data_IF_251821652681
#
_entry.id   IF_251821652681
#
_cell.length_a   1.000
_cell.length_b   1.000
_cell.length_c   1.000
_cell.angle_alpha   90.00
_cell.angle_beta   90.00
_cell.angle_gamma   90.00
#
_symmetry.space_group_name_H-M   'P 1'
#
loop_
_entity.id
_entity.type
_entity.pdbx_description
1 polymer ?
#
# COMPACT_ATOMS: atom_id res chain seq x y z
N UNK A 1 5.49 -12.87 -24.86
CA UNK A 1 3.69 -13.26 -24.11
C UNK A 1 2.71 -12.71 -25.65
N UNK A 2 2.06 -13.48 -25.71
CA UNK A 2 0.17 -12.74 -26.75
C UNK A 2 -0.06 -11.46 -26.58
N UNK A 3 -0.26 -11.01 -27.33
CA UNK A 3 -1.47 -9.88 -27.30
C UNK A 3 -2.67 -9.86 -26.76
N UNK A 4 -2.78 -9.08 -26.08
CA UNK A 4 -4.21 -8.86 -25.50
C UNK A 4 -5.40 -8.32 -26.46
N UNK A 5 -6.75 -9.02 -26.30
CA UNK A 5 -7.34 -8.24 -27.12
C UNK A 5 -8.71 -7.61 -26.04
N UNK A 6 -8.89 -6.51 -25.81
CA UNK A 6 -10.04 -6.28 -25.14
C UNK A 6 -11.36 -5.35 -25.64
N UNK A 7 -12.28 -5.56 -25.07
CA UNK A 7 -13.63 -4.83 -25.06
C UNK A 7 -13.41 -3.54 -24.27
N UNK A 8 -13.63 -2.63 -24.32
CA UNK A 8 -13.69 -1.32 -23.25
C UNK A 8 -15.05 -0.85 -23.46
N UNK A 9 -15.13 -0.59 -22.15
CA UNK A 9 -16.90 0.12 -21.81
C UNK A 9 -16.60 1.42 -20.98
N UNK A 10 -16.86 2.43 -21.81
CA UNK A 10 -16.00 3.70 -21.52
C UNK A 10 -17.37 4.09 -20.10
N UNK A 11 -17.51 4.53 -18.86
CA UNK A 11 -18.58 5.20 -18.54
C UNK A 11 -18.22 6.36 -17.42
N UNK A 12 -17.38 7.85 -17.58
CA UNK A 12 -16.52 8.60 -17.16
C UNK A 12 -17.45 8.60 -16.23
N UNK A 13 -17.15 8.71 -14.54
CA UNK A 13 -15.34 8.68 -15.06
C UNK A 13 -14.95 7.28 -14.56
N UNK A 14 -15.18 6.47 -14.91
CA UNK A 14 -15.34 5.13 -14.74
C UNK A 14 -14.58 4.27 -15.94
N UNK A 15 -13.44 3.62 -15.97
CA UNK A 15 -12.80 2.72 -16.95
C UNK A 15 -13.16 1.23 -17.01
N UNK A 16 -14.05 0.39 -17.47
CA UNK A 16 -13.57 -1.33 -17.39
C UNK A 16 -13.94 -1.85 -18.68
N UNK A 17 -12.43 -2.61 -18.44
CA UNK A 17 -12.21 -3.48 -19.80
C UNK A 17 -12.26 -4.88 -19.69
N UNK A 18 -12.62 -5.72 -20.72
CA UNK A 18 -12.57 -7.34 -20.55
C UNK A 18 -11.41 -7.64 -21.35
N UNK A 19 -10.92 -8.50 -21.22
CA UNK A 19 -9.48 -8.74 -21.93
C UNK A 19 -9.25 -10.18 -21.91
N UNK A 20 -8.12 -10.84 -22.67
CA UNK A 20 -8.01 -12.09 -22.81
C UNK A 20 -6.76 -12.12 -23.35
N UNK A 21 -6.24 -12.73 -23.08
CA UNK A 21 -4.31 -13.45 -23.41
C UNK A 21 -4.58 -15.11 -23.20
N UNK A 22 -3.71 -15.87 -24.50
CA UNK A 22 -3.02 -17.05 -24.59
C UNK A 22 -2.23 -17.51 -23.38
N UNK A 23 -1.34 -16.53 -22.32
CA UNK A 23 -0.81 -16.58 -21.32
C UNK A 23 -1.48 -17.64 -20.06
N UNK A 24 -0.80 -18.37 -19.61
CA UNK A 24 -1.58 -19.59 -18.82
C UNK A 24 -0.89 -18.88 -17.34
N UNK A 25 -1.37 -19.22 -16.00
CA UNK A 25 -1.07 -18.77 -15.13
C UNK A 25 -0.06 -19.74 -14.54
N UNK A 26 0.30 -20.27 -14.96
CA UNK A 26 1.83 -21.10 -14.45
C UNK A 26 2.84 -20.44 -15.11
N UNK A 27 2.46 -19.76 -16.39
CA UNK A 27 3.58 -18.90 -17.24
C UNK A 27 4.17 -17.60 -16.56
N UNK A 28 3.12 -17.18 -15.39
CA UNK A 28 3.46 -15.92 -14.41
C UNK A 28 4.22 -16.35 -13.65
N UNK A 29 5.03 -16.95 -12.91
CA UNK A 29 5.67 -17.85 -12.27
C UNK A 29 5.45 -17.31 -10.28
N UNK A 30 6.21 -16.53 -10.11
CA UNK A 30 5.96 -16.59 -8.78
C UNK A 30 4.81 -15.02 -8.35
N UNK A 31 3.81 -15.20 -8.08
CA UNK A 31 2.31 -14.01 -8.44
C UNK A 31 2.66 -13.07 -7.48
N UNK A 32 3.78 -13.27 -6.25
CA UNK A 32 3.82 -12.48 -5.25
C UNK A 32 4.55 -11.45 -5.34
N UNK A 33 5.87 -11.30 -6.83
CA UNK A 33 6.69 -10.83 -6.78
C UNK A 33 6.01 -9.70 -8.12
N UNK A 34 5.97 -8.69 -8.08
CA UNK A 34 5.50 -7.67 -8.95
C UNK A 34 6.34 -7.61 -10.04
N UNK A 35 6.01 -7.54 -10.93
CA UNK A 35 6.59 -7.70 -12.36
C UNK A 35 6.57 -7.06 -13.78
N UNK A 36 7.55 -6.47 -14.57
CA UNK A 36 6.92 -5.33 -16.01
C UNK A 36 6.16 -6.38 -16.29
N UNK A 37 5.71 -7.83 -16.76
CA UNK A 37 4.95 -8.79 -17.38
C UNK A 37 3.51 -8.05 -16.83
N UNK A 38 3.08 -7.88 -15.46
CA UNK A 38 1.82 -7.77 -14.62
C UNK A 38 1.14 -6.33 -15.60
N UNK A 39 2.34 -5.37 -15.94
CA UNK A 39 1.71 -3.92 -16.71
C UNK A 39 0.55 -3.89 -17.92
N UNK A 40 0.67 -5.69 -18.00
CA UNK A 40 -0.30 -5.72 -19.62
C UNK A 40 -1.61 -5.64 -18.72
N UNK A 41 -1.94 -6.23 -18.08
CA UNK A 41 -3.03 -6.51 -16.81
C UNK A 41 -3.82 -5.05 -16.79
N UNK A 42 -3.28 -4.28 -16.59
CA UNK A 42 -3.15 -2.91 -16.18
C UNK A 42 -3.00 -1.81 -17.70
N UNK A 43 -3.17 -2.45 -19.14
CA UNK A 43 -2.20 -2.09 -20.68
C UNK A 43 -3.08 -0.73 -20.63
N UNK A 44 -4.05 -0.33 -20.34
CA UNK A 44 -5.08 1.15 -20.53
C UNK A 44 -4.86 2.39 -19.47
N UNK A 45 -3.89 1.66 -18.64
CA UNK A 45 -3.34 2.59 -17.73
C UNK A 45 -1.57 3.31 -18.46
N UNK A 46 -1.15 2.35 -19.35
CA UNK A 46 0.04 2.77 -19.76
C UNK A 46 -0.19 3.59 -20.90
N UNK A 47 -0.38 4.93 -20.85
CA UNK A 47 -0.36 5.94 -21.53
C UNK A 47 1.32 6.60 -20.80
N UNK A 48 2.11 6.84 -21.30
CA UNK A 48 3.35 7.65 -21.10
C UNK A 48 3.27 9.27 -21.02
N UNK A 49 1.77 9.40 -21.16
CA UNK A 49 1.23 10.88 -20.75
C UNK A 49 1.16 11.45 -19.24
N UNK A 50 1.11 10.51 -18.49
CA UNK A 50 0.44 10.58 -17.18
C UNK A 50 1.17 12.17 -16.72
N UNK A 51 2.25 12.16 -16.65
CA UNK A 51 2.67 13.55 -16.60
C UNK A 51 1.93 15.40 -17.30
N UNK A 52 1.31 14.72 -18.29
CA UNK A 52 0.97 15.71 -18.93
C UNK A 52 -0.46 15.63 -19.12
N UNK A 53 -1.35 14.81 -18.74
CA UNK A 53 -2.58 14.71 -18.77
C UNK A 53 -3.28 15.44 -17.66
N UNK A 54 -4.21 16.53 -17.17
CA UNK A 54 -5.23 16.98 -16.72
C UNK A 54 -5.52 16.36 -15.46
N UNK A 55 -5.32 16.45 -14.75
CA UNK A 55 -5.99 15.85 -13.37
C UNK A 55 -7.67 15.61 -13.47
N UNK A 56 -8.45 16.64 -14.15
CA UNK A 56 -9.70 16.25 -14.83
C UNK A 56 -10.26 15.42 -16.04
N UNK A 57 -9.40 15.40 -16.61
CA UNK A 57 -9.40 13.83 -17.49
C UNK A 57 -9.04 12.86 -17.15
N UNK A 58 -8.30 12.48 -15.85
CA UNK A 58 -7.83 10.99 -15.77
C UNK A 58 -8.90 10.61 -15.19
N UNK A 59 -8.95 9.46 -15.55
CA UNK A 59 -10.08 8.35 -14.74
C UNK A 59 -10.26 8.06 -13.04
N UNK A 60 -10.99 8.58 -12.83
CA UNK A 60 -11.12 7.61 -10.97
C UNK A 60 -10.72 6.46 -10.36
N UNK A 61 -11.07 5.50 -11.30
CA UNK A 61 -11.12 4.12 -11.33
C UNK A 61 -10.90 3.25 -12.86
N UNK A 62 -10.04 2.19 -12.66
CA UNK A 62 -9.64 1.80 -13.58
C UNK A 62 -10.04 0.35 -13.69
N UNK A 63 -10.70 -0.61 -13.84
CA UNK A 63 -10.17 -2.27 -13.53
C UNK A 63 -10.59 -2.71 -15.17
N UNK A 64 -9.49 -3.75 -15.22
CA UNK A 64 -9.59 -4.82 -16.42
C UNK A 64 -9.49 -6.28 -15.55
N UNK A 65 -10.68 -7.05 -16.05
CA UNK A 65 -10.86 -8.38 -15.82
C UNK A 65 -10.19 -8.93 -17.52
N UNK A 66 -8.83 -9.74 -17.25
CA UNK A 66 -8.33 -10.56 -18.26
C UNK A 66 -8.40 -12.19 -17.95
N UNK A 67 -9.15 -12.52 -19.04
CA UNK A 67 -9.43 -13.99 -19.32
C UNK A 67 -7.97 -14.74 -19.50
N UNK A 68 -7.26 -15.41 -18.92
CA UNK A 68 -5.89 -16.11 -18.96
C UNK A 68 -6.52 -17.48 -20.22
N UNK A 69 -5.31 -17.93 -20.53
CA UNK A 69 -5.97 -18.97 -21.87
C UNK A 69 -5.97 -20.21 -20.63
N UNK A 70 -5.78 -20.59 -19.86
CA UNK A 70 -5.71 -21.32 -18.97
C UNK A 70 -7.52 -21.63 -17.91
N UNK A 71 -8.15 -20.43 -18.70
CA UNK A 71 -9.63 -19.89 -17.73
C UNK A 71 -9.44 -19.02 -16.36
N UNK A 72 -8.29 -19.49 -16.00
CA UNK A 72 -8.33 -18.46 -14.94
C UNK A 72 -8.29 -17.02 -15.30
N UNK A 73 -8.62 -15.48 -14.15
CA UNK A 73 -8.78 -14.47 -14.55
C UNK A 73 -8.07 -13.66 -13.74
N UNK A 74 -7.40 -12.92 -14.37
CA UNK A 74 -6.52 -11.69 -13.72
C UNK A 74 -7.77 -10.37 -13.51
N UNK A 75 -7.89 -10.10 -12.08
CA UNK A 75 -8.48 -9.00 -12.06
C UNK A 75 -7.24 -7.57 -11.66
N UNK A 76 -7.46 -6.75 -12.53
CA UNK A 76 -6.70 -5.80 -11.96
C UNK A 76 -7.39 -4.06 -11.64
N UNK A 77 -6.64 -3.46 -10.94
CA UNK A 77 -7.46 -2.05 -10.86
C UNK A 77 -6.43 -1.09 -10.55
N UNK A 78 -7.07 0.10 -10.59
CA UNK A 78 -5.74 1.22 -10.41
C UNK A 78 -6.68 2.54 -10.20
N UNK A 79 -6.90 3.50 -9.33
CA UNK A 79 -7.64 4.01 -8.61
C UNK A 79 -6.91 5.51 -8.19
N UNK A 80 -7.75 6.39 -8.56
CA UNK A 80 -7.31 7.94 -7.91
C UNK A 80 -6.84 8.32 -5.97
N UNK A 81 -6.27 8.04 -5.80
CA UNK A 81 -5.98 7.94 -4.25
C UNK A 81 -6.77 9.24 -3.49
N UNK A 82 -6.95 10.41 -4.03
CA UNK A 82 -7.68 11.43 -4.09
C UNK A 82 -9.12 10.45 -3.46
N UNK A 83 -9.83 9.48 -3.94
CA UNK A 83 -11.24 9.06 -4.13
C UNK A 83 -11.15 8.15 -2.72
N UNK A 84 -9.97 7.27 -3.01
CA UNK A 84 -10.13 6.20 -2.29
C UNK A 84 -9.15 5.67 -1.83
N UNK A 85 -8.94 5.23 -0.59
CA UNK A 85 -7.42 4.83 0.49
C UNK A 85 -7.63 2.96 0.67
N UNK A 86 -6.86 2.64 0.83
CA UNK A 86 -6.77 0.89 0.99
C UNK A 86 -7.87 0.10 1.42
N UNK A 87 -8.29 0.77 2.76
CA UNK A 87 -9.93 0.00 3.18
C UNK A 87 -10.83 0.60 2.67
N UNK A 88 -11.43 1.00 1.52
CA UNK A 88 -12.03 1.54 0.58
C UNK A 88 -12.18 1.02 -0.21
N UNK A 89 -11.08 0.72 -1.35
CA UNK A 89 -10.20 -0.45 -1.89
C UNK A 89 -10.87 -2.00 -1.79
N UNK A 90 -10.58 -2.13 -0.26
CA UNK A 90 -10.79 -3.60 -0.06
C UNK A 90 -12.22 -3.70 0.09
N UNK A 91 -13.11 -2.43 0.55
CA UNK A 91 -14.93 -2.50 0.81
C UNK A 91 -15.29 -2.42 -0.96
N UNK A 92 -14.66 -2.01 -1.90
CA UNK A 92 -15.16 -1.78 -3.39
C UNK A 92 -14.90 -3.48 -4.12
N UNK A 93 -13.82 -3.92 -3.61
CA UNK A 93 -13.59 -5.24 -3.81
C UNK A 93 -14.21 -6.53 -2.92
N UNK A 94 -14.78 -5.98 -2.25
CA UNK A 94 -15.69 -6.89 -1.35
C UNK A 94 -17.04 -6.93 -2.25
N UNK A 95 -17.18 -5.88 -1.99
CA UNK A 95 -18.64 -5.62 -3.12
C UNK A 95 -18.53 -5.96 -3.98
N UNK A 96 -17.68 -6.27 -5.09
CA UNK A 96 -17.39 -6.45 -6.71
C UNK A 96 -17.75 -7.83 -6.48
N UNK A 97 -17.05 -8.64 -5.39
CA UNK A 97 -16.87 -10.30 -5.18
C UNK A 97 -18.16 -10.74 -5.33
N UNK A 98 -18.76 -9.78 -4.02
CA UNK A 98 -20.67 -10.57 -3.94
C UNK A 98 -21.77 -9.93 -4.89
N UNK A 99 -21.67 -9.00 -5.77
CA UNK A 99 -22.17 -8.63 -7.34
C UNK A 99 -21.91 -9.52 -8.01
N UNK A 100 -20.92 -10.24 -8.21
CA UNK A 100 -20.73 -11.05 -9.40
C UNK A 100 -21.21 -12.27 -8.80
N UNK A 101 -21.60 -12.80 -7.96
CA UNK A 101 -22.16 -13.67 -7.78
C UNK A 101 -23.86 -13.43 -7.68
N UNK A 102 -24.22 -12.26 -8.22
CA UNK A 102 -25.59 -11.83 -8.08
C UNK A 102 -26.23 -12.04 -6.87
N UNK A 103 -25.58 -11.41 -5.89
CA UNK A 103 -25.80 -11.12 -4.02
C UNK A 103 -25.62 -9.34 -4.05
N UNK A 104 -25.94 -8.99 -2.99
CA UNK A 104 -26.34 -7.63 -2.61
C UNK A 104 -24.92 -7.05 -1.81
N UNK A 105 -24.99 -5.47 -1.53
CA UNK A 105 -23.42 -4.91 -1.55
C UNK A 105 -23.54 -5.63 -0.33
N UNK A 106 -22.40 -6.01 0.43
CA UNK A 106 -22.23 -6.77 1.78
C UNK A 106 -21.47 -5.60 2.38
N UNK A 107 -21.00 -4.35 2.14
CA UNK A 107 -20.38 -3.26 2.83
C UNK A 107 -21.36 -2.04 2.29
N UNK A 108 -21.91 -1.32 2.88
CA UNK A 108 -22.94 0.19 2.32
C UNK A 108 -21.64 1.25 2.23
N UNK A 109 -21.19 1.59 0.91
CA UNK A 109 -20.31 2.85 0.74
C UNK A 109 -20.92 4.05 1.20
N UNK A 110 -19.98 4.58 2.52
CA UNK A 110 -20.58 5.62 2.67
C UNK A 110 -19.18 6.94 2.36
N UNK A 111 -20.02 7.92 1.01
CA UNK A 111 -19.19 8.72 0.19
C UNK A 111 -19.30 9.80 1.40
N UNK A 112 -19.62 10.30 2.49
CA UNK A 112 -19.82 11.67 2.91
C UNK A 112 -18.02 11.69 4.03
N UNK A 113 -18.11 12.67 3.17
CA UNK A 113 -16.45 13.10 3.84
C UNK A 113 -16.45 14.29 4.79
N UNK A 114 -17.49 14.67 4.98
CA UNK A 114 -17.81 16.10 6.38
C UNK A 114 -16.69 15.78 6.89
N UNK A 115 -16.58 14.61 7.98
CA UNK A 115 -15.99 13.99 9.12
C UNK A 115 -14.83 14.32 9.06
N UNK A 116 -14.07 15.19 7.97
CA UNK A 116 -12.51 15.44 7.43
C UNK A 116 -12.47 16.87 7.04
N UNK A 117 -13.91 17.38 7.32
CA UNK A 117 -13.62 19.15 6.99
C UNK A 117 -12.62 19.54 8.79
N UNK A 118 -12.01 20.64 8.07
CA UNK A 118 -11.18 21.11 8.92
C UNK A 118 -12.28 22.17 9.60
N UNK A 119 -12.22 22.47 10.85
CA UNK A 119 -12.16 23.55 12.20
C UNK A 119 -12.59 24.90 11.43
N UNK A 120 -13.45 25.82 11.62
CA UNK A 120 -13.82 26.91 11.38
C UNK A 120 -13.83 28.09 12.57
N UNK A 121 -12.99 28.49 13.14
CA UNK A 121 -11.26 28.37 12.55
C UNK A 121 -10.39 27.39 12.49
N UNK A 122 -9.66 27.36 11.95
CA UNK A 122 -8.56 25.90 11.72
C UNK A 122 -7.76 25.99 13.52
N UNK A 123 -7.77 24.84 14.12
CA UNK A 123 -7.32 25.35 15.32
C UNK A 123 -5.66 24.03 15.37
N UNK A 124 -4.71 24.59 15.50
CA UNK A 124 -3.68 23.66 15.19
C UNK A 124 -2.62 23.52 16.58
N UNK A 125 -2.94 22.31 17.32
CA UNK A 125 -2.78 22.49 18.56
C UNK A 125 -1.27 21.57 18.41
N UNK A 126 -1.02 20.71 17.83
CA UNK A 126 0.04 19.87 17.72
C UNK A 126 1.03 20.69 16.60
N UNK A 127 2.68 19.79 16.70
CA UNK A 127 3.72 20.07 15.54
C UNK A 127 3.49 18.50 14.64
N UNK A 128 3.39 19.13 13.63
CA UNK A 128 2.96 17.95 12.81
C UNK A 128 3.84 17.81 11.32
N UNK A 129 5.19 17.12 12.45
CA UNK A 129 6.68 16.84 11.28
C UNK A 129 6.37 15.43 10.38
N UNK A 130 4.97 14.63 10.41
CA UNK A 130 4.96 14.38 9.23
C UNK A 130 4.38 14.91 8.05
N UNK A 131 4.50 16.36 7.73
CA UNK A 131 4.20 17.09 6.68
C UNK A 131 5.12 18.50 6.69
N UNK A 132 5.62 18.72 5.15
CA UNK A 132 6.15 19.48 4.78
C UNK A 132 5.99 20.63 4.40
N UNK A 133 5.61 21.74 4.30
CA UNK A 133 5.35 22.99 3.75
C UNK A 133 5.77 22.96 2.01
N UNK A 134 4.52 23.17 1.06
CA UNK A 134 5.25 22.71 -0.15
C UNK A 134 6.35 23.69 -0.75
N UNK A 135 7.67 23.17 -1.27
CA UNK A 135 8.54 24.06 -1.94
C UNK A 135 8.14 23.35 -3.51
N UNK A 136 8.61 24.57 -4.57
CA UNK A 136 8.60 24.07 -5.80
C UNK A 136 9.24 23.40 -6.36
N UNK A 137 9.97 22.28 -5.48
CA UNK A 137 10.79 20.88 -5.71
C UNK A 137 9.99 19.55 -5.49
N UNK A 138 8.74 19.94 -4.18
CA UNK A 138 8.23 18.95 -3.60
C UNK A 138 6.69 19.00 -4.31
N UNK A 139 6.85 18.31 -5.57
CA UNK A 139 5.59 17.71 -6.32
C UNK A 139 5.02 16.64 -5.42
N UNK A 140 3.70 16.02 -5.34
CA UNK A 140 3.39 14.83 -4.97
C UNK A 140 3.54 14.32 -6.09
N UNK A 141 3.59 14.37 -7.33
CA UNK A 141 3.35 13.29 -8.51
C UNK A 141 4.92 13.65 -9.13
N UNK A 142 6.30 14.19 -8.30
CA UNK A 142 7.47 13.94 -9.50
C UNK A 142 8.30 12.95 -7.97
N UNK A 143 7.52 11.79 -7.67
CA UNK A 143 8.82 10.72 -7.72
C UNK A 143 9.54 10.84 -8.90
N UNK A 144 10.86 10.63 -9.44
CA UNK A 144 11.55 10.18 -10.40
C UNK A 144 11.27 8.65 -10.45
N UNK A 145 9.77 8.80 -11.41
CA UNK A 145 8.96 7.00 -11.12
C UNK A 145 9.84 6.19 -11.51
N UNK A 146 10.92 6.65 -12.40
CA UNK A 146 12.01 5.43 -12.72
C UNK A 146 12.66 5.21 -11.39
N UNK A 147 12.21 3.76 -10.91
CA UNK A 147 13.09 3.24 -10.36
C UNK A 147 14.96 2.84 -11.08
N UNK A 148 16.03 3.19 -10.23
CA UNK A 148 17.18 2.89 -10.60
C UNK A 148 17.63 1.25 -10.58
N UNK A 149 16.26 0.55 -10.23
CA UNK A 149 16.62 -0.71 -9.95
C UNK A 149 15.71 -1.76 -10.88
N UNK A 150 16.41 -2.55 -11.33
CA UNK A 150 14.81 -3.24 -11.96
C UNK A 150 14.75 -4.70 -11.77
N UNK A 151 14.83 -5.05 -9.98
CA UNK A 151 14.53 -6.32 -9.27
C UNK A 151 14.01 -5.82 -7.93
N UNK A 152 13.00 -6.15 -8.35
CA UNK A 152 11.43 -6.21 -6.59
C UNK A 152 12.11 -7.54 -5.79
N UNK A 153 12.68 -7.41 -4.27
CA UNK A 153 12.37 -7.99 -3.80
C UNK A 153 11.51 -8.65 -2.65
N UNK A 154 11.26 -10.30 -3.10
CA UNK A 154 9.89 -10.35 -2.02
C UNK A 154 11.12 -11.70 -0.79
N UNK A 155 11.05 -11.02 0.50
CA UNK A 155 11.34 -11.70 1.86
C UNK A 155 10.01 -12.31 2.33
N UNK A 156 10.04 -13.65 2.49
CA UNK A 156 9.34 -14.38 3.32
C UNK A 156 9.92 -14.44 4.96
N UNK A 157 9.05 -13.49 5.86
CA UNK A 157 9.20 -13.79 7.47
C UNK A 157 8.19 -15.16 8.14
N UNK A 158 8.86 -16.11 8.04
CA UNK A 158 7.81 -17.41 8.94
C UNK A 158 7.09 -16.99 10.17
N UNK A 159 6.09 -17.46 10.94
CA UNK A 159 5.96 -17.45 11.63
C UNK A 159 6.81 -17.36 13.08
N UNK A 160 7.48 -18.33 13.26
CA UNK A 160 8.81 -18.41 14.06
C UNK A 160 9.86 -17.15 13.80
N UNK A 161 10.13 -16.26 12.88
CA UNK A 161 11.18 -15.48 12.48
C UNK A 161 10.31 -14.30 13.20
N UNK A 162 9.49 -14.34 13.17
CA UNK A 162 8.51 -13.28 13.68
C UNK A 162 8.21 -12.78 15.56
N UNK A 163 8.39 -14.53 15.82
CA UNK A 163 8.16 -14.48 17.34
C UNK A 163 10.08 -14.40 17.87
N UNK A 164 10.71 -14.71 16.91
CA UNK A 164 12.16 -13.98 17.43
C UNK A 164 12.38 -12.84 17.71
N UNK A 165 11.78 -12.14 16.06
CA UNK A 165 11.98 -10.37 16.22
C UNK A 165 11.14 -10.20 17.46
N UNK A 166 9.69 -10.05 17.70
CA UNK A 166 9.24 -9.85 18.88
C UNK A 166 9.92 -10.13 20.28
N UNK A 167 10.75 -11.33 20.43
CA UNK A 167 11.27 -11.49 21.49
C UNK A 167 12.58 -10.84 21.75
N UNK A 168 13.21 -10.43 21.10
CA UNK A 168 14.33 -9.68 20.81
C UNK A 168 13.81 -7.90 21.20
N UNK A 169 12.55 -7.33 20.28
CA UNK A 169 12.23 -6.09 20.35
C UNK A 169 12.07 -6.17 22.16
N UNK A 170 11.48 -7.19 22.93
CA UNK A 170 11.18 -7.54 23.92
C UNK A 170 12.00 -7.79 25.29
N UNK A 171 13.23 -8.10 24.70
CA UNK A 171 14.33 -8.48 25.87
C UNK A 171 14.52 -7.91 26.70
N UNK A 172 14.40 -5.84 27.00
CA UNK A 172 14.99 -5.15 28.19
C UNK A 172 14.28 -5.07 28.68
N UNK A 173 12.81 -5.45 28.71
CA UNK A 173 11.58 -5.14 29.71
C UNK A 173 10.94 -4.16 29.59
N UNK A 174 11.40 -3.26 29.29
CA UNK A 174 11.19 -1.52 28.84
C UNK A 174 9.01 -2.26 28.14
N UNK A 175 9.20 -2.93 27.09
CA UNK A 175 8.17 -2.92 26.42
C UNK A 175 7.33 -3.82 26.84
N UNK A 176 6.09 -3.85 27.22
CA UNK A 176 5.12 -4.79 28.29
C UNK A 176 5.05 -5.87 27.01
N UNK A 177 5.21 -5.90 25.65
CA UNK A 177 4.64 -6.49 24.73
C UNK A 177 4.88 -5.73 23.57
N UNK A 178 4.91 -6.45 22.06
CA UNK A 178 4.93 -5.49 20.85
C UNK A 178 4.01 -6.27 19.68
N UNK A 179 3.59 -5.40 19.03
CA UNK A 179 2.44 -5.96 17.71
C UNK A 179 3.30 -6.52 16.70
N UNK A 180 2.89 -7.13 15.85
CA UNK A 180 3.95 -7.95 14.42
C UNK A 180 3.78 -6.47 14.00
N UNK A 181 3.10 -5.43 13.42
CA UNK A 181 3.70 -4.49 13.28
C UNK A 181 4.34 -3.75 13.88
N UNK A 182 4.54 -3.42 14.83
CA UNK A 182 5.60 -2.95 15.65
C UNK A 182 6.77 -3.55 15.45
N UNK A 183 7.10 -4.52 15.64
CA UNK A 183 8.39 -5.18 15.73
C UNK A 183 8.73 -5.90 14.41
N UNK A 184 8.21 -6.20 13.81
CA UNK A 184 8.44 -6.19 12.09
C UNK A 184 8.54 -4.50 11.14
N UNK A 185 7.77 -3.37 11.49
CA UNK A 185 8.11 -2.20 11.04
C UNK A 185 9.89 -2.04 11.43
N UNK A 186 9.92 -2.24 13.38
CA UNK A 186 11.09 -1.14 13.71
C UNK A 186 12.30 -2.35 13.25
N UNK A 187 12.34 -3.42 12.50
CA UNK A 187 13.60 -4.48 12.31
C UNK A 187 13.24 -3.79 10.74
N UNK A 188 12.87 -3.62 9.82
CA UNK A 188 12.76 -3.17 8.93
C UNK A 188 13.24 -2.15 8.81
N UNK A 189 13.24 -1.12 9.45
CA UNK A 189 13.48 0.41 9.45
C UNK A 189 15.37 0.34 10.02
N UNK A 190 15.20 -0.41 10.99
CA UNK A 190 17.08 -0.78 11.21
C UNK A 190 17.41 -1.73 10.25
N UNK A 191 16.92 -2.90 9.77
CA UNK A 191 17.91 -3.78 8.81
C UNK A 191 18.13 -2.26 7.30
N UNK A 192 17.23 -1.50 7.02
CA UNK A 192 17.33 -1.40 5.89
C UNK A 192 18.34 0.49 6.21
N UNK A 193 18.18 1.04 7.20
CA UNK A 193 19.04 1.69 7.28
C UNK A 193 20.29 1.60 7.35
N UNK A 194 21.15 0.15 8.01
CA UNK A 194 22.13 -0.11 8.07
C UNK A 194 22.18 -0.82 6.47
N UNK A 195 21.45 -1.00 5.95
CA UNK A 195 22.22 -1.88 4.47
C UNK A 195 22.27 -0.45 3.50
N UNK A 196 21.83 0.13 3.50
CA UNK A 196 21.89 1.70 3.21
C UNK A 196 23.11 2.20 3.38
N UNK A 197 24.27 1.69 4.22
CA UNK A 197 24.97 2.69 4.70
C UNK A 197 24.71 4.04 5.12
N UNK A 198 23.55 4.42 5.93
CA UNK A 198 23.46 5.44 6.09
C UNK A 198 24.17 5.94 7.43
N UNK A 199 24.54 7.43 6.66
CA UNK A 199 25.25 8.16 7.86
C UNK A 199 24.86 8.45 9.37
N UNK A 200 25.51 8.31 10.64
CA UNK A 200 25.65 8.69 11.57
C UNK A 200 24.66 10.32 11.96
N UNK A 201 25.13 11.38 11.11
CA UNK A 201 24.07 12.02 10.90
C UNK A 201 22.75 12.39 10.64
N UNK A 202 22.62 11.54 10.00
CA UNK A 202 21.41 11.34 9.09
C UNK A 202 20.24 11.28 10.08
N UNK A 203 19.01 11.54 9.57
CA UNK A 203 18.15 11.43 10.28
C UNK A 203 16.87 10.44 9.47
N UNK A 204 16.81 9.39 10.00
CA UNK A 204 16.46 8.44 9.22
C UNK A 204 14.04 8.72 9.63
N UNK A 205 13.71 8.48 8.54
CA UNK A 205 12.37 8.51 9.04
C UNK A 205 11.52 7.01 8.43
N UNK A 206 10.98 6.76 9.03
CA UNK A 206 9.97 5.59 8.14
C UNK A 206 8.31 6.17 8.29
N UNK A 207 7.56 6.27 7.52
CA UNK A 207 6.36 6.93 7.15
C UNK A 207 5.67 5.60 6.93
N UNK A 208 4.34 5.26 7.64
CA UNK A 208 3.71 4.30 7.49
C UNK A 208 1.96 5.34 7.57
N UNK A 209 1.00 4.64 6.77
CA UNK A 209 -0.25 4.64 6.91
C UNK A 209 -1.14 4.27 7.91
N UNK A 210 -1.64 5.05 8.50
CA UNK A 210 -2.61 4.81 9.79
C UNK A 210 -4.31 5.17 9.35
N UNK A 211 -4.92 4.22 9.36
CA UNK A 211 -6.43 4.32 9.22
C UNK A 211 -6.82 5.09 10.96
N UNK A 212 -7.67 6.34 10.52
CA UNK A 212 -7.85 7.31 11.30
C UNK A 212 -9.68 7.01 12.16
N UNK A 213 -9.99 6.33 11.01
CA UNK A 213 -11.73 6.04 10.94
C UNK A 213 -11.87 5.44 12.30
N UNK A 214 -11.60 4.89 13.55
CA UNK A 214 -11.53 4.34 14.45
C UNK A 214 -11.43 5.39 15.42
N UNK A 215 -10.28 6.69 15.36
CA UNK A 215 -9.39 7.45 15.88
C UNK A 215 -10.28 8.68 16.02
N UNK A 216 -10.78 9.07 15.38
CA UNK A 216 -12.39 10.05 15.07
C UNK A 216 -13.18 9.70 16.14
N UNK A 217 -13.34 10.70 17.02
CA UNK A 217 -14.62 10.27 17.83
C UNK A 217 -16.09 10.66 17.13
N UNK A 218 -16.84 9.71 17.86
CA UNK A 218 -17.03 8.84 18.63
C UNK A 218 -16.73 7.51 18.58
N UNK A 219 -16.18 6.28 19.44
CA UNK A 219 -14.69 6.31 20.10
C UNK A 219 -14.49 4.97 20.46
N UNK A 220 -12.97 4.78 20.74
CA UNK A 220 -11.90 4.18 21.51
C UNK A 220 -11.85 2.76 21.32
N UNK A 221 -10.33 1.59 22.35
CA UNK A 221 -9.12 2.56 22.67
C UNK A 221 -7.95 2.10 22.25
N UNK A 222 -6.59 2.55 22.80
CA UNK A 222 -5.72 2.37 23.11
C UNK A 222 -5.04 1.29 22.36
N UNK A 223 -3.42 2.09 21.69
CA UNK A 223 -1.46 1.62 22.33
C UNK A 223 -0.68 2.42 21.62
N UNK A 224 0.76 2.37 21.75
CA UNK A 224 1.51 2.63 22.93
C UNK A 224 2.29 3.54 22.98
N UNK A 225 2.19 5.00 22.04
CA UNK A 225 3.29 6.14 22.35
C UNK A 225 3.16 6.99 21.15
N UNK A 226 3.64 6.59 20.12
CA UNK A 226 3.79 7.10 18.38
C UNK A 226 2.20 6.97 17.87
N UNK A 227 1.64 5.72 18.14
CA UNK A 227 0.34 5.30 17.97
C UNK A 227 -0.88 6.12 19.32
N UNK A 228 -0.15 6.46 20.46
CA UNK A 228 -0.64 6.92 21.57
C UNK A 228 -1.11 8.38 21.18
N UNK A 229 -0.40 9.24 20.35
CA UNK A 229 0.01 10.63 20.21
C UNK A 229 -0.85 11.13 19.10
N UNK A 230 -1.43 9.95 18.31
CA UNK A 230 -2.32 9.58 17.34
C UNK A 230 -4.01 9.79 17.70
N UNK A 231 -3.96 10.55 18.73
CA UNK A 231 -5.52 10.72 19.28
C UNK A 231 -6.59 11.40 18.40
N UNK A 232 -7.67 11.56 18.72
CA UNK A 232 -8.90 12.70 17.65
C UNK A 232 -8.23 13.81 17.41
N UNK A 233 -7.74 14.53 19.10
CA UNK A 233 -7.67 15.87 18.75
C UNK A 233 -5.95 16.27 17.37
N UNK A 234 -5.03 14.84 17.88
CA UNK A 234 -4.08 15.12 17.01
C UNK A 234 -4.54 14.95 15.54
N UNK A 235 -5.41 14.03 15.42
CA UNK A 235 -6.00 14.32 13.54
C UNK A 235 -6.89 15.24 12.88
N UNK A 236 -7.29 15.69 14.25
CA UNK A 236 -7.99 17.47 14.31
C UNK A 236 -7.06 18.44 13.70
N UNK A 237 -6.12 18.21 14.20
CA UNK A 237 -4.62 19.20 14.38
C UNK A 237 -4.10 19.10 13.10
N UNK A 238 -4.16 17.77 12.53
CA UNK A 238 -3.33 17.57 11.41
C UNK A 238 -4.30 17.99 10.07
N UNK A 239 -5.62 17.90 9.93
CA UNK A 239 -6.66 18.41 9.19
C UNK A 239 -6.39 20.01 8.89
N UNK A 240 -6.65 20.59 10.56
CA UNK A 240 -6.52 21.98 10.12
C UNK A 240 -4.98 22.72 9.84
N UNK A 241 -4.03 21.70 9.75
CA UNK A 241 -2.85 22.19 9.52
C UNK A 241 -2.60 21.97 8.30
N UNK A 242 -3.37 20.74 7.89
CA UNK A 242 -3.37 20.65 6.11
C UNK A 242 -3.81 21.84 5.48
N UNK A 243 -5.23 22.07 6.27
CA UNK A 243 -6.15 23.49 5.41
C UNK A 243 -5.37 24.51 5.44
N UNK A 244 -4.40 25.26 6.75
CA UNK A 244 -4.09 26.68 6.75
C UNK A 244 -2.57 25.84 5.84
N UNK A 245 -1.78 24.94 5.91
CA UNK A 245 -0.47 25.33 5.17
C UNK A 245 -0.40 24.17 3.47
N UNK A 246 -1.30 23.69 3.15
CA UNK A 246 -1.46 22.95 2.09
C UNK A 246 -0.30 21.78 1.92
N UNK A 247 0.10 21.25 3.02
CA UNK A 247 1.68 20.65 3.30
C UNK A 247 1.50 19.24 2.43
N UNK A 248 2.76 18.34 2.20
CA UNK A 248 2.66 17.34 1.52
C UNK A 248 3.78 16.54 2.51
N UNK A 249 3.36 14.90 2.66
CA UNK A 249 4.10 14.27 3.48
C UNK A 249 5.78 14.52 3.21
N UNK A 250 6.49 14.36 3.73
CA UNK A 250 7.79 15.58 4.33
C UNK A 250 8.69 13.77 3.36
N UNK A 251 9.44 14.17 2.85
CA UNK A 251 10.36 13.06 2.28
C UNK A 251 11.49 12.94 2.02
N UNK A 252 12.43 13.50 2.78
CA UNK A 252 13.96 13.37 2.74
C UNK A 252 14.68 12.33 3.31
N UNK A 253 15.54 11.01 2.81
CA UNK A 253 16.09 9.96 3.54
C UNK A 253 14.88 9.48 4.37
N UNK A 254 13.85 9.57 3.79
CA UNK A 254 13.23 8.05 4.10
C UNK A 254 12.26 7.13 3.03
N UNK A 255 11.19 6.19 3.94
CA UNK A 255 10.69 5.50 2.90
C UNK A 255 9.35 5.50 4.41
N UNK A 256 8.72 4.90 2.85
CA UNK A 256 6.83 4.58 3.07
C UNK A 256 6.68 2.77 3.70
N UNK A 257 6.52 2.46 4.54
CA UNK A 257 6.11 1.43 4.99
C UNK A 257 4.66 0.79 4.55
N UNK A 258 3.83 0.57 3.71
CA UNK A 258 2.52 -0.10 3.35
C UNK A 258 2.28 -1.23 3.83
N UNK A 259 0.91 -1.38 4.75
CA UNK A 259 0.48 -2.84 4.80
C UNK A 259 -0.42 -3.01 4.16
N UNK A 260 -0.57 -4.48 3.68
CA UNK A 260 -1.28 -5.12 2.80
C UNK A 260 -2.29 -6.05 3.65
N UNK A 261 -1.10 -6.69 4.60
CA UNK A 261 -1.10 -8.01 5.25
C UNK A 261 -2.67 -8.15 5.79
N UNK A 262 -3.33 -7.42 6.00
CA UNK A 262 -4.52 -7.07 6.62
C UNK A 262 -5.98 -6.08 6.44
N UNK A 263 -5.48 -5.88 4.88
CA UNK A 263 -6.60 -5.61 3.94
C UNK A 263 -8.24 -6.75 3.53
N UNK A 264 -7.65 -7.81 4.05
CA UNK A 264 -8.36 -9.27 3.54
C UNK A 264 -8.59 -9.43 1.66
N UNK A 265 -8.23 -8.75 1.12
CA UNK A 265 -8.26 -8.57 -0.61
C UNK A 265 -8.26 -9.67 -1.13
N UNK A 266 -7.42 -10.83 -0.09
CA UNK A 266 -7.59 -12.46 -0.96
C UNK A 266 -8.56 -13.63 -0.10
N UNK A 267 -9.50 -12.71 0.13
CA UNK A 267 -10.51 -13.59 1.09
C UNK A 267 -11.41 -13.62 -0.13
N UNK A 268 -12.09 -12.85 -1.09
CA UNK A 268 -12.77 -12.67 -1.46
C UNK A 268 -12.64 -13.82 -2.21
N UNK A 269 -14.33 -14.23 -2.48
CA UNK A 269 -14.75 -15.15 -3.88
C UNK A 269 -15.36 -14.35 -4.98
N UNK A 270 -15.07 -14.77 -5.99
CA UNK A 270 -15.91 -14.14 -6.93
C UNK A 270 -16.81 -15.43 -7.88
N UNK A 271 -17.32 -14.93 -8.56
CA UNK A 271 -18.16 -16.21 -9.60
C UNK A 271 -17.49 -16.76 -10.43
N UNK A 272 -15.96 -16.85 -10.43
CA UNK A 272 -15.12 -17.14 -11.35
C UNK A 272 -14.11 -17.87 -9.94
N UNK A 273 -14.64 -17.62 -8.82
CA UNK A 273 -13.87 -18.42 -8.09
C UNK A 273 -12.83 -17.78 -7.34
N UNK A 274 -12.09 -18.54 -5.94
CA UNK A 274 -11.68 -17.83 -4.71
C UNK A 274 -10.16 -17.02 -5.81
N UNK A 275 -9.85 -15.75 -4.97
CA UNK A 275 -8.54 -15.28 -4.98
C UNK A 275 -7.80 -15.83 -4.25
N UNK A 276 -6.07 -16.43 -5.90
CA UNK A 276 -4.92 -17.30 -5.25
C UNK A 276 -3.98 -16.54 -4.58
N UNK A 277 -4.14 -14.96 -5.62
CA UNK A 277 -3.18 -13.85 -4.82
C UNK A 277 -2.79 -12.71 -5.53
N UNK A 278 -3.30 -11.91 -4.41
CA UNK A 278 -3.17 -10.25 -4.59
C UNK A 278 -1.10 -9.81 -4.32
N UNK A 279 -1.13 -8.74 -5.20
CA UNK A 279 0.02 -8.10 -5.30
C UNK A 279 0.12 -7.05 -6.12
N UNK A 280 0.73 -5.99 -5.72
CA UNK A 280 0.51 -4.50 -6.66
C UNK A 280 1.33 -5.04 -7.95
N UNK A 281 0.78 -4.42 -8.91
CA UNK A 281 1.73 -4.43 -9.89
C UNK A 281 2.95 -3.85 -10.60
N UNK A 282 3.12 -2.88 -10.16
CA UNK A 282 4.29 -1.91 -9.76
C UNK A 282 5.01 -1.79 -7.98
N UNK A 283 6.16 -1.83 -8.34
CA UNK A 283 6.32 -1.38 -6.81
C UNK A 283 7.22 0.36 -7.40
N UNK A 284 6.72 1.02 -6.35
CA UNK A 284 7.20 2.36 -6.56
C UNK A 284 8.79 2.49 -5.56
N UNK A 285 10.00 3.12 -6.00
CA UNK A 285 10.41 3.64 -5.05
C UNK A 285 10.80 4.10 -4.04
N UNK A 286 11.36 3.55 -2.63
CA UNK A 286 11.27 4.39 -1.53
C UNK A 286 9.60 3.47 -0.82
N UNK A 287 8.80 2.39 -1.48
CA UNK A 287 8.16 1.84 -0.95
C UNK A 287 8.55 0.77 -0.05
N UNK A 288 7.98 -0.06 0.64
CA UNK A 288 8.26 -1.44 1.44
C UNK A 288 6.61 -1.34 2.08
N UNK A 289 6.40 -2.74 1.08
CA UNK A 289 5.17 -3.79 1.25
C UNK A 289 5.48 -4.53 2.49
N UNK A 290 4.14 -4.50 2.94
CA UNK A 290 3.97 -5.97 4.20
C UNK A 290 2.92 -6.52 3.65
N UNK A 291 2.68 -7.47 2.83
CA UNK A 291 1.82 -8.45 1.96
C UNK A 291 1.54 -9.94 2.73
N UNK A 292 0.44 -10.57 2.82
CA UNK A 292 0.10 -11.70 3.59
C UNK A 292 1.30 -12.88 3.37
N UNK A 293 1.24 -13.64 4.02
CA UNK A 293 1.71 -14.33 4.06
C UNK A 293 1.33 -15.83 3.33
N UNK A 294 1.48 -16.92 2.90
CA UNK A 294 1.14 -18.10 2.69
C UNK A 294 -0.13 -18.68 3.36
N UNK A 295 -1.32 -18.87 2.73
CA UNK A 295 -2.47 -19.28 3.42
C UNK A 295 -2.80 -19.92 4.59
N UNK A 296 -1.76 -21.66 3.82
CA UNK A 296 -1.75 -22.19 5.36
C UNK A 296 -0.61 -22.08 6.50
N UNK A 297 0.77 -21.55 5.99
CA UNK A 297 1.86 -21.44 6.71
C UNK A 297 1.86 -20.09 7.64
N UNK A 298 1.32 -19.18 7.39
CA UNK A 298 0.63 -17.89 7.95
C UNK A 298 2.25 -17.21 7.41
N UNK A 299 2.56 -16.48 8.19
CA UNK A 299 3.63 -15.02 7.90
C UNK A 299 3.60 -14.15 7.51
N UNK A 300 4.48 -13.60 6.63
CA UNK A 300 4.50 -12.09 6.25
C UNK A 300 5.59 -12.01 5.18
N UNK A 301 5.16 -11.83 3.78
CA UNK A 301 6.10 -11.44 2.61
C UNK A 301 6.11 -9.89 3.03
N UNK A 302 7.63 -9.04 2.97
CA UNK A 302 8.43 -8.13 2.26
C UNK A 302 8.60 -8.01 1.31
N UNK A 303 8.17 -7.15 0.30
CA UNK A 303 8.03 -6.60 -1.21
C UNK A 303 8.81 -5.36 -0.88
N UNK A 304 9.99 -5.46 -1.24
CA UNK A 304 10.89 -3.90 -1.45
C UNK A 304 11.61 -3.89 -2.98
N UNK A 305 12.66 -2.37 -3.14
CA UNK A 305 14.02 -2.51 -4.15
C UNK A 305 14.85 -1.96 -3.47
N UNK A 306 15.62 -2.34 -3.55
CA UNK A 306 17.29 -2.55 -2.45
C UNK A 306 18.52 -3.17 -3.97
N UNK A 307 19.41 -2.07 -4.02
CA UNK A 307 20.54 -2.86 -4.92
C UNK A 307 20.91 -4.17 -4.92
N UNK A 308 21.80 -5.52 -4.98
CA UNK A 308 22.14 -6.80 -4.93
C UNK A 308 23.13 -6.74 -3.77
N UNK A 309 23.44 -5.50 -3.94
CA UNK A 309 24.55 -5.63 -2.28
C UNK A 309 24.13 -5.27 -1.21
N UNK A 310 23.28 -4.42 -1.20
CA UNK A 310 22.16 -3.86 -0.37
C UNK A 310 21.45 -4.82 0.32
N UNK A 311 20.44 -5.38 -0.68
CA UNK A 311 19.52 -6.56 -0.22
C UNK A 311 20.11 -7.56 0.53
N UNK A 312 20.90 -8.27 0.14
CA UNK A 312 21.79 -9.31 1.11
C UNK A 312 22.28 -8.94 2.41
N UNK A 313 22.44 -8.22 2.81
CA UNK A 313 22.95 -7.72 4.06
C UNK A 313 21.71 -7.08 4.58
N UNK A 314 20.43 -6.63 4.08
CA UNK A 314 18.95 -6.57 4.47
C UNK A 314 18.75 -7.77 4.79
N UNK A 315 18.64 -9.03 3.82
CA UNK A 315 18.35 -9.58 4.46
C UNK A 315 18.81 -10.77 5.50
N UNK A 316 20.02 -10.52 5.58
CA UNK A 316 20.87 -11.39 6.90
C UNK A 316 20.27 -10.27 8.04
N UNK A 317 20.04 -9.18 7.79
CA UNK A 317 19.89 -8.43 9.39
C UNK A 317 18.21 -9.11 9.52
N UNK A 318 17.19 -9.23 8.76
CA UNK A 318 16.39 -9.39 8.92
C UNK A 318 16.24 -10.60 9.43
N UNK A 319 16.85 -11.72 8.90
CA UNK A 319 16.84 -13.04 9.70
C UNK A 319 17.69 -13.00 11.11
N UNK A 320 18.64 -12.40 10.98
CA UNK A 320 19.64 -12.66 12.47
C UNK A 320 18.75 -12.24 13.68
N UNK A 321 18.77 -12.61 14.42
CA UNK A 321 17.82 -12.63 15.81
C UNK A 321 18.59 -11.49 16.48
#
# INVERSE_FOLDING_TARGET
MSPITATILFMLPILVAAARTETRLSQLGELMVPKPEFKQFVGFLHEENEEQMNIKDMPLLFVQLTQLGCGAVAFASRYNHCVLDGVAVHEFVANMASLTRGEELVIAPNPDRTLFKARIPPIITHPHHEYSKPTIKNSFCTINLVSPYDQTHLIYLSPSCIADIKKVATRDGKLRGCTTFQAVAARIWKARSAAVEMGDEKVSTMFFPVDCRKRVVPPAPKVQEGLERLDDEYVRSSIDWLEVNKGLPWREDSFSLVSWWRLGVEEDEYIWGKTICTTPVALKPGLVYLLPGRKEEGGLHICLELPDDQIQEFRRLMMEG
#
